data_IF_845963319559
#
_entry.id   IF_845963319559
#
_cell.length_a   1.000
_cell.length_b   1.000
_cell.length_c   1.000
_cell.angle_alpha   90.00
_cell.angle_beta   90.00
_cell.angle_gamma   90.00
#
_symmetry.space_group_name_H-M   'P 1'
#
loop_
_entity.id
_entity.type
_entity.pdbx_description
1 polymer ?
#
# COMPACT_ATOMS: atom_id res chain seq x y z
N UNK A 1 2.45 -13.74 7.56
CA UNK A 1 2.23 -13.96 9.10
C UNK A 1 3.17 -12.76 10.05
N UNK A 2 2.52 -12.49 10.86
CA UNK A 2 3.50 -11.51 11.65
C UNK A 2 3.35 -12.34 12.94
N UNK A 3 4.02 -11.71 14.03
CA UNK A 3 4.42 -12.38 15.59
C UNK A 3 4.13 -11.33 16.16
N UNK A 4 3.05 -10.87 17.11
CA UNK A 4 2.84 -10.13 18.30
C UNK A 4 4.37 -9.55 18.93
N UNK A 5 4.92 -10.61 19.18
CA UNK A 5 6.34 -9.56 19.59
C UNK A 5 7.48 -9.03 18.59
N UNK A 6 7.53 -9.68 17.60
CA UNK A 6 8.59 -8.95 16.40
C UNK A 6 7.76 -7.65 16.17
N UNK A 7 6.29 -7.41 15.91
CA UNK A 7 5.54 -6.02 15.70
C UNK A 7 6.03 -4.84 16.78
N UNK A 8 5.69 -5.92 18.01
CA UNK A 8 5.26 -5.15 19.50
C UNK A 8 7.63 -4.28 19.64
N UNK A 9 8.16 -5.52 19.55
CA UNK A 9 9.49 -5.05 19.15
C UNK A 9 9.67 -3.87 18.17
N UNK A 10 9.07 -4.09 17.04
CA UNK A 10 9.63 -2.80 16.20
C UNK A 10 9.18 -1.57 16.74
N UNK A 11 7.66 -1.09 16.83
CA UNK A 11 7.24 -0.18 17.27
C UNK A 11 8.23 -0.24 18.62
N UNK A 12 8.44 -0.24 19.26
CA UNK A 12 9.41 0.00 20.66
C UNK A 12 11.06 0.77 19.57
N UNK A 13 11.28 0.18 19.00
CA UNK A 13 12.55 1.08 18.52
C UNK A 13 12.75 1.87 17.61
N UNK A 14 11.28 2.20 16.88
CA UNK A 14 10.59 3.23 16.72
C UNK A 14 10.40 4.36 18.00
N UNK A 15 10.03 4.11 18.39
CA UNK A 15 9.54 4.84 19.79
C UNK A 15 10.88 5.08 20.62
N UNK A 16 12.04 4.35 21.00
CA UNK A 16 13.36 4.63 21.33
C UNK A 16 13.91 5.49 20.55
N UNK A 17 13.58 5.65 19.32
CA UNK A 17 14.54 6.61 18.69
C UNK A 17 14.20 8.02 17.96
N UNK A 18 12.84 8.34 18.55
CA UNK A 18 12.24 9.21 18.62
C UNK A 18 10.52 9.72 17.61
N UNK A 19 10.62 8.24 17.30
CA UNK A 19 9.07 8.65 16.50
C UNK A 19 8.29 8.49 17.19
N UNK A 20 7.04 9.07 16.62
CA UNK A 20 5.65 9.24 17.28
C UNK A 20 4.67 8.51 16.36
N UNK A 21 4.73 8.44 15.08
CA UNK A 21 3.70 7.76 14.12
C UNK A 21 4.39 7.31 13.35
N UNK A 22 3.66 6.25 12.56
CA UNK A 22 3.96 5.70 11.33
C UNK A 22 3.17 5.59 10.37
N UNK A 23 3.16 5.70 9.38
CA UNK A 23 2.42 5.10 7.81
C UNK A 23 2.58 3.60 8.06
N UNK A 24 1.59 2.94 7.47
CA UNK A 24 1.57 1.54 7.05
C UNK A 24 2.09 0.90 5.38
N UNK A 25 3.29 1.33 5.12
CA UNK A 25 3.53 1.36 3.55
C UNK A 25 3.51 0.12 2.85
N UNK A 26 2.86 -0.29 2.17
CA UNK A 26 1.66 0.48 1.36
C UNK A 26 0.64 -0.56 1.45
N UNK A 27 0.25 -1.14 2.86
CA UNK A 27 -0.90 -1.96 2.84
C UNK A 27 -1.46 -1.85 4.49
N UNK A 28 -2.48 -2.45 4.48
CA UNK A 28 -2.95 -2.32 5.51
C UNK A 28 -2.32 -2.82 7.01
N UNK A 29 -2.11 -2.23 8.13
CA UNK A 29 -1.52 -2.58 9.44
C UNK A 29 -2.25 -4.12 9.87
N UNK A 30 -1.69 -5.02 10.59
CA UNK A 30 -1.70 -6.32 10.72
C UNK A 30 -1.97 -5.87 12.30
N UNK A 31 -3.31 -6.78 13.02
CA UNK A 31 -4.09 -6.72 14.30
C UNK A 31 -2.73 -6.08 15.28
N UNK A 32 -1.68 -7.14 15.23
CA UNK A 32 -0.74 -7.27 16.29
C UNK A 32 0.11 -5.98 16.47
N UNK A 33 0.40 -5.22 15.02
CA UNK A 33 1.10 -4.23 14.83
C UNK A 33 0.39 -2.43 15.61
N UNK A 34 -1.12 -2.84 15.04
CA UNK A 34 -2.53 -2.24 15.94
C UNK A 34 -2.13 -2.16 17.28
N UNK A 35 -2.39 -3.26 17.84
CA UNK A 35 -2.24 -3.63 19.29
C UNK A 35 -0.48 -3.42 20.02
N UNK A 36 0.06 -3.17 19.21
CA UNK A 36 0.91 -2.89 19.64
C UNK A 36 1.23 -1.01 19.49
N UNK A 37 0.73 -0.48 18.60
CA UNK A 37 0.74 0.81 18.60
C UNK A 37 0.17 1.56 19.86
N UNK A 38 -1.07 0.95 20.00
CA UNK A 38 -1.94 1.49 21.02
C UNK A 38 -1.34 1.34 22.24
N UNK A 39 -0.38 0.83 22.81
CA UNK A 39 -0.25 -0.01 23.80
C UNK A 39 1.06 1.21 24.21
N UNK A 40 1.97 1.27 22.98
CA UNK A 40 3.43 2.15 23.03
C UNK A 40 2.86 3.48 22.61
N UNK A 41 1.85 4.24 22.60
CA UNK A 41 1.27 5.45 21.73
C UNK A 41 1.81 6.07 20.38
N UNK A 42 1.84 5.05 19.33
CA UNK A 42 2.69 5.26 18.47
C UNK A 42 1.16 5.44 17.55
N UNK A 43 1.26 6.84 16.86
CA UNK A 43 -0.04 6.86 15.99
C UNK A 43 0.31 5.98 14.95
N UNK A 44 -0.83 6.07 13.88
CA UNK A 44 -0.73 5.68 12.51
C UNK A 44 -1.56 6.11 11.69
N UNK A 45 -1.60 6.48 10.57
CA UNK A 45 -1.44 6.22 9.03
C UNK A 45 -1.77 4.93 8.35
N UNK A 46 -3.08 4.36 8.41
CA UNK A 46 -3.09 2.73 7.62
C UNK A 46 -3.62 3.18 6.32
N UNK A 47 -3.13 2.56 5.38
CA UNK A 47 -3.08 2.78 4.31
C UNK A 47 -3.22 1.76 3.29
N UNK A 48 -4.44 1.32 2.22
CA UNK A 48 -5.19 0.95 1.71
C UNK A 48 -4.16 -0.38 0.49
N UNK A 49 -3.46 0.32 -0.20
CA UNK A 49 -3.02 -0.01 -1.36
C UNK A 49 -2.58 0.48 -2.05
N UNK A 50 -1.18 0.37 -2.94
CA UNK A 50 -0.65 1.12 -3.72
C UNK A 50 -0.54 1.55 -5.40
N UNK A 51 -1.78 0.46 -5.41
CA UNK A 51 -2.12 0.28 -7.14
C UNK A 51 -3.76 0.82 -7.23
N UNK A 52 -4.29 0.94 -8.16
CA UNK A 52 -5.38 1.01 -8.44
C UNK A 52 -6.28 -0.11 -9.48
N UNK A 53 -5.91 0.77 -10.94
CA UNK A 53 -5.99 0.28 -12.68
C UNK A 53 -4.87 0.59 -13.21
N UNK A 54 -3.75 0.71 -13.04
CA UNK A 54 -2.68 0.47 -13.43
C UNK A 54 -1.63 -0.11 -12.78
N UNK A 55 -0.84 -1.24 -13.72
CA UNK A 55 -0.13 -2.47 -13.12
C UNK A 55 1.90 -1.36 -12.98
N UNK A 56 1.68 -1.30 -11.47
CA UNK A 56 3.11 -1.40 -11.12
C UNK A 56 4.12 -2.50 -11.55
N UNK A 57 3.63 -3.61 -11.36
CA UNK A 57 3.66 -5.29 -11.05
C UNK A 57 3.14 -6.34 -12.22
N UNK A 58 3.34 -6.95 -12.97
CA UNK A 58 2.64 -8.16 -13.36
C UNK A 58 1.58 -8.60 -12.96
N UNK A 59 1.88 -8.98 -11.39
CA UNK A 59 0.93 -9.79 -10.29
C UNK A 59 0.46 -8.50 -9.24
N UNK A 60 0.65 -7.63 -9.37
CA UNK A 60 -0.03 -6.89 -8.44
C UNK A 60 -1.64 -6.73 -8.18
N UNK A 61 -2.32 -6.35 -6.94
CA UNK A 61 -3.27 -6.25 -6.84
C UNK A 61 -4.13 -5.68 -7.96
N UNK A 62 -3.76 -4.87 -8.89
CA UNK A 62 -5.20 -4.66 -10.01
C UNK A 62 -6.05 -4.98 -10.19
N UNK A 63 -5.80 -6.32 -10.72
CA UNK A 63 -6.92 -7.47 -11.51
C UNK A 63 -7.86 -7.55 -10.62
N UNK A 64 -7.92 -7.25 -9.16
CA UNK A 64 -8.93 -7.79 -8.17
C UNK A 64 -9.62 -6.44 -7.58
N UNK A 65 -9.03 -5.25 -7.59
CA UNK A 65 -9.15 -3.86 -7.18
C UNK A 65 -10.93 -3.51 -7.45
N UNK A 66 -10.87 -3.34 -8.68
CA UNK A 66 -12.15 -3.20 -9.34
C UNK A 66 -13.38 -3.79 -8.46
N UNK A 67 -13.17 -5.11 -7.95
CA UNK A 67 -14.24 -5.87 -7.65
C UNK A 67 -14.06 -5.58 -6.21
N UNK A 68 -13.47 -5.50 -5.63
CA UNK A 68 -13.07 -5.76 -4.22
C UNK A 68 -12.69 -4.51 -3.27
N UNK A 69 -12.47 -3.44 -3.95
CA UNK A 69 -12.06 -2.25 -2.87
C UNK A 69 -13.35 -2.26 -2.09
N UNK A 70 -14.40 -1.94 -2.06
CA UNK A 70 -14.73 -1.71 -1.31
C UNK A 70 -15.46 -2.97 0.17
N UNK A 71 -15.13 -3.93 -0.71
CA UNK A 71 -15.15 -4.90 0.67
C UNK A 71 -14.01 -4.75 1.26
N UNK A 72 -12.42 -4.31 0.78
CA UNK A 72 -11.49 -4.36 1.40
C UNK A 72 -11.37 -3.28 2.57
N UNK A 73 -11.90 -2.06 1.87
CA UNK A 73 -12.00 -1.00 3.01
C UNK A 73 -12.85 -0.88 4.15
N UNK A 74 -13.79 -1.45 4.10
CA UNK A 74 -14.82 -1.89 5.07
C UNK A 74 -14.24 -2.70 5.99
N UNK A 75 -13.50 -3.51 5.39
CA UNK A 75 -12.67 -4.84 6.49
C UNK A 75 -11.77 -4.20 7.37
N UNK A 76 -10.66 -3.10 6.22
CA UNK A 76 -10.07 -2.42 6.74
C UNK A 76 -10.64 -1.60 7.90
N UNK A 77 -11.25 -0.43 7.51
CA UNK A 77 -11.98 0.21 8.85
C UNK A 77 -13.28 -0.87 10.08
N UNK A 78 -13.39 -2.04 9.71
CA UNK A 78 -13.58 -2.78 10.74
C UNK A 78 -12.96 -3.06 11.61
N UNK A 79 -11.52 -3.44 11.18
CA UNK A 79 -10.37 -3.49 11.76
C UNK A 79 -10.08 -2.26 12.79
N UNK A 80 -10.11 -1.04 12.44
CA UNK A 80 -9.33 -0.38 12.57
C UNK A 80 -10.21 0.70 13.80
N UNK A 81 -11.25 0.42 13.70
CA UNK A 81 -12.14 1.42 13.95
C UNK A 81 -12.29 1.56 16.15
N UNK A 82 -12.06 0.63 16.32
CA UNK A 82 -11.50 0.33 17.87
C UNK A 82 -9.85 0.42 18.20
N UNK A 83 -9.15 0.82 17.23
CA UNK A 83 -7.86 1.20 17.45
C UNK A 83 -6.98 2.71 17.75
N UNK A 84 -7.21 3.08 18.66
CA UNK A 84 -7.14 4.56 18.92
C UNK A 84 -5.71 5.36 18.55
N UNK A 85 -4.89 4.56 18.29
CA UNK A 85 -3.43 4.76 17.52
C UNK A 85 -3.59 5.24 15.73
N UNK A 86 -4.80 4.62 15.19
CA UNK A 86 -5.26 4.65 14.20
C UNK A 86 -5.94 6.21 13.86
N UNK A 87 -4.96 7.50 13.62
CA UNK A 87 -5.95 8.83 13.00
C UNK A 87 -6.25 9.21 11.98
N UNK A 88 -5.42 8.54 10.91
CA UNK A 88 -6.51 8.63 9.35
C UNK A 88 -6.18 7.72 8.51
N UNK A 89 -6.64 7.10 7.30
CA UNK A 89 -6.78 6.47 6.61
C UNK A 89 -5.92 7.60 5.11
N UNK A 90 -5.31 6.26 4.39
CA UNK A 90 -4.55 6.39 3.01
C UNK A 90 -5.29 5.91 2.27
N UNK A 91 -5.26 6.14 1.09
CA UNK A 91 -5.97 5.45 0.12
C UNK A 91 -5.16 4.56 -1.45
N UNK A 92 -4.26 5.23 -0.99
CA UNK A 92 -3.20 4.82 -2.54
C UNK A 92 -1.75 5.72 -2.13
N UNK A 93 -0.65 4.88 -2.80
CA UNK A 93 0.83 5.69 -2.65
C UNK A 93 1.07 5.81 -4.02
N UNK A 94 1.56 6.78 -4.54
CA UNK A 94 2.33 7.31 -5.47
C UNK A 94 1.49 6.36 -6.88
N UNK A 95 0.43 6.51 -6.99
CA UNK A 95 -0.96 5.98 -7.57
C UNK A 95 -1.13 6.88 -9.21
N UNK A 96 -0.35 6.43 -10.01
CA UNK A 96 -0.25 7.37 -11.46
C UNK A 96 -1.27 7.59 -12.13
N UNK A 97 -2.46 6.83 -11.60
CA UNK A 97 -3.95 7.17 -11.98
C UNK A 97 -4.55 8.65 -11.23
N UNK A 98 -4.39 8.76 -9.96
CA UNK A 98 -4.19 10.44 -9.76
C UNK A 98 -4.10 12.00 -10.82
N UNK A 99 -3.43 11.07 -11.66
CA UNK A 99 -3.06 12.36 -12.89
C UNK A 99 -3.98 12.44 -13.89
N UNK A 100 -5.21 11.63 -13.89
CA UNK A 100 -6.41 10.88 -14.87
C UNK A 100 -7.49 11.57 -14.36
N UNK A 101 -8.63 11.92 -14.75
CA UNK A 101 -10.12 12.09 -14.55
C UNK A 101 -10.67 11.20 -13.58
N UNK A 102 -10.44 9.93 -14.36
CA UNK A 102 -10.72 8.24 -14.14
C UNK A 102 -10.11 8.21 -12.57
N UNK A 103 -9.31 8.77 -12.50
CA UNK A 103 -8.41 8.04 -11.24
C UNK A 103 -8.98 9.10 -10.01
N UNK A 104 -8.82 10.74 -10.20
CA UNK A 104 -9.59 11.38 -9.23
C UNK A 104 -10.93 11.05 -8.84
N UNK A 105 -11.72 10.69 -9.98
CA UNK A 105 -13.05 9.98 -9.42
C UNK A 105 -12.77 8.68 -8.71
N UNK A 106 -12.24 7.84 -8.40
CA UNK A 106 -12.57 6.96 -8.04
C UNK A 106 -11.34 7.42 -6.82
N UNK A 107 -10.77 8.08 -6.37
CA UNK A 107 -10.18 8.68 -5.17
C UNK A 107 -11.34 9.56 -4.25
N UNK A 108 -12.27 10.17 -5.03
CA UNK A 108 -13.35 10.48 -4.26
C UNK A 108 -14.65 9.40 -3.77
N UNK A 109 -14.48 8.55 -4.49
CA UNK A 109 -15.46 7.18 -4.31
C UNK A 109 -15.38 6.82 -3.02
N UNK A 110 -13.92 6.65 -3.05
CA UNK A 110 -13.36 6.09 -1.82
C UNK A 110 -12.92 6.71 -0.56
N UNK A 111 -13.07 7.92 -0.73
CA UNK A 111 -12.72 8.95 0.55
C UNK A 111 -14.24 8.96 1.13
N UNK A 112 -14.84 9.75 0.21
CA UNK A 112 -16.73 9.04 0.22
C UNK A 112 -16.85 8.11 0.94
N UNK A 113 -16.36 6.47 0.72
CA UNK A 113 -17.18 5.53 1.39
C UNK A 113 -16.31 5.31 2.79
N UNK A 114 -15.06 5.55 3.31
CA UNK A 114 -14.25 5.65 4.02
C UNK A 114 -15.05 6.81 5.26
N UNK A 115 -15.44 7.60 4.32
CA UNK A 115 -16.00 8.56 5.46
C UNK A 115 -17.67 8.24 5.85
N UNK A 116 -18.13 7.53 5.49
CA UNK A 116 -19.39 6.49 5.44
C UNK A 116 -18.98 5.80 6.69
N UNK A 117 -18.27 4.95 6.38
CA UNK A 117 -17.79 3.66 7.61
C UNK A 117 -17.15 4.40 8.88
N UNK A 118 -16.60 5.31 8.61
CA UNK A 118 -15.84 6.14 9.98
C UNK A 118 -15.70 7.82 9.49
N UNK A 119 -17.21 8.50 10.06
CA UNK A 119 -16.93 9.71 9.79
C UNK A 119 -15.78 10.52 10.44
N UNK A 120 -14.88 9.87 11.07
CA UNK A 120 -14.34 10.59 12.43
C UNK A 120 -12.96 11.04 12.45
N UNK A 121 -12.29 10.08 11.41
CA UNK A 121 -11.01 10.21 10.72
C UNK A 121 -10.95 10.81 9.53
N UNK A 122 -9.67 11.92 9.34
CA UNK A 122 -9.39 12.06 7.98
C UNK A 122 -8.97 11.02 6.90
N UNK A 123 -9.09 11.62 5.63
CA UNK A 123 -8.59 10.81 4.90
C UNK A 123 -7.88 11.11 3.83
N UNK A 124 -6.88 10.90 3.01
CA UNK A 124 -5.57 11.58 2.50
C UNK A 124 -5.25 10.35 1.24
N UNK A 125 -4.50 10.57 0.73
CA UNK A 125 -4.35 9.83 -0.66
C UNK A 125 -2.75 10.12 -0.87
N UNK A 126 -1.96 9.19 -1.21
CA UNK A 126 -0.56 9.70 -1.40
C UNK A 126 -0.19 9.70 -2.68
N UNK A 127 0.03 11.47 -3.44
CA UNK A 127 0.39 11.61 -4.42
C UNK A 127 1.51 12.03 -4.81
N UNK A 128 1.93 11.30 -6.20
CA UNK A 128 3.34 12.23 -6.38
C UNK A 128 3.12 13.14 -7.77
N UNK A 129 3.23 14.12 -7.04
CA UNK A 129 3.76 15.23 -8.26
C UNK A 129 4.20 15.33 -9.84
N UNK A 130 5.25 14.63 -9.04
CA UNK A 130 6.53 14.39 -10.32
C UNK A 130 5.99 13.63 -11.00
N UNK A 131 5.38 12.00 -11.06
CA UNK A 131 4.71 11.04 -11.41
C UNK A 131 3.38 11.70 -12.24
N UNK A 132 2.65 12.56 -12.10
CA UNK A 132 1.26 13.18 -12.11
C UNK A 132 2.13 13.72 -13.56
N UNK A 133 3.00 14.87 -13.34
CA UNK A 133 3.56 15.77 -14.70
C UNK A 133 4.21 14.93 -15.87
N UNK A 134 4.58 13.78 -15.06
CA UNK A 134 5.64 13.04 -16.36
C UNK A 134 4.51 12.57 -17.11
N UNK A 135 3.22 11.65 -16.12
CA UNK A 135 1.96 10.87 -17.28
C UNK A 135 1.20 12.07 -17.89
N UNK A 136 1.02 13.40 -17.61
CA UNK A 136 0.27 14.15 -18.05
C UNK A 136 1.12 14.52 -19.13
N UNK A 137 2.55 14.30 -19.37
CA UNK A 137 3.45 14.31 -20.89
C UNK A 137 3.52 13.33 -21.88
N UNK A 138 2.70 11.72 -20.98
CA UNK A 138 2.43 10.99 -22.02
C UNK A 138 4.10 9.90 -21.63
N UNK A 139 4.58 10.49 -20.45
CA UNK A 139 5.79 9.92 -20.29
C UNK A 139 5.59 8.87 -18.87
N UNK A 140 4.30 8.32 -18.57
CA UNK A 140 3.95 7.41 -17.69
C UNK A 140 5.20 6.55 -17.12
N UNK A 141 5.20 6.70 -15.47
CA UNK A 141 6.59 5.64 -15.37
C UNK A 141 6.26 4.28 -14.87
N UNK A 142 4.80 4.40 -14.46
CA UNK A 142 4.09 2.78 -14.98
C UNK A 142 3.45 2.48 -15.70
N UNK A 143 2.86 1.26 -16.60
CA UNK A 143 2.36 1.07 -17.66
C UNK A 143 2.21 -0.69 -17.81
N UNK A 144 1.30 -0.99 -18.14
CA UNK A 144 0.76 -2.50 -18.53
C UNK A 144 2.12 -3.60 -19.19
N UNK A 145 2.42 -2.86 -20.02
CA UNK A 145 3.68 -3.28 -20.76
C UNK A 145 4.92 -2.93 -20.03
N UNK A 146 5.40 -2.12 -19.15
CA UNK A 146 6.58 -1.91 -18.66
C UNK A 146 6.31 -3.06 -17.13
N UNK A 147 5.17 -3.59 -16.90
CA UNK A 147 5.43 -4.69 -15.62
C UNK A 147 5.34 -6.00 -16.36
N UNK A 148 4.94 -6.45 -17.58
CA UNK A 148 5.47 -7.19 -17.88
C UNK A 148 6.40 -7.54 -19.03
N UNK A 149 7.31 -6.51 -19.17
CA UNK A 149 8.58 -6.38 -19.42
C UNK A 149 9.69 -6.87 -17.88
N UNK A 150 8.92 -6.27 -17.57
CA UNK A 150 9.60 -6.14 -16.07
C UNK A 150 9.81 -7.92 -15.44
N UNK A 151 8.50 -8.23 -15.18
CA UNK A 151 8.10 -9.78 -14.87
C UNK A 151 8.65 -10.46 -16.27
N UNK A 152 8.85 -10.42 -17.17
CA UNK A 152 9.54 -11.48 -17.78
C UNK A 152 11.39 -11.21 -17.63
N UNK A 153 11.94 -10.01 -17.46
CA UNK A 153 13.43 -9.63 -17.02
C UNK A 153 13.61 -10.89 -16.03
N UNK A 154 12.67 -10.46 -14.98
CA UNK A 154 12.88 -10.93 -13.35
C UNK A 154 12.69 -12.72 -13.85
N UNK A 155 12.39 -13.04 -14.57
CA UNK A 155 12.27 -14.78 -14.61
C UNK A 155 13.29 -15.09 -15.63
N UNK A 156 13.68 -14.82 -16.62
CA UNK A 156 15.09 -15.06 -17.18
C UNK A 156 16.61 -14.61 -16.28
N UNK A 157 16.24 -13.44 -14.59
CA UNK A 157 17.43 -13.57 -14.12
C UNK A 157 17.30 -14.77 -13.41
N UNK A 158 16.38 -15.11 -13.01
CA UNK A 158 16.04 -16.42 -11.90
C UNK A 158 16.36 -18.06 -12.42
N UNK A 159 16.02 -17.82 -13.80
CA UNK A 159 16.28 -18.88 -14.79
C UNK A 159 18.15 -19.18 -14.56
N UNK A 160 18.68 -18.14 -14.91
CA UNK A 160 20.16 -17.95 -15.25
C UNK A 160 20.69 -18.50 -14.14
N UNK A 161 19.93 -17.68 -12.94
CA UNK A 161 20.45 -18.24 -11.40
C UNK A 161 20.47 -19.49 -11.14
N UNK A 162 19.34 -19.79 -11.42
CA UNK A 162 18.97 -21.53 -11.04
C UNK A 162 20.39 -22.34 -12.02
N UNK A 163 20.39 -21.98 -13.22
CA UNK A 163 21.15 -22.99 -14.23
C UNK A 163 22.86 -22.84 -13.39
N UNK A 164 22.93 -21.45 -13.03
CA UNK A 164 24.29 -21.17 -12.76
C UNK A 164 24.88 -21.99 -11.23
N UNK A 165 23.86 -22.30 -10.81
CA UNK A 165 23.73 -23.16 -9.35
C UNK A 165 23.81 -24.71 -9.36
N UNK A 166 23.33 -25.20 -10.81
CA UNK A 166 23.45 -26.34 -11.10
C UNK A 166 24.70 -26.93 -11.46
N UNK A 167 24.97 -25.80 -12.41
CA UNK A 167 26.59 -26.51 -12.68
C UNK A 167 27.39 -26.18 -11.83
N UNK A 168 27.26 -25.35 -10.76
CA UNK A 168 28.14 -25.42 -9.72
C UNK A 168 28.13 -26.51 -8.99
N UNK A 169 27.61 -27.53 -8.73
CA UNK A 169 27.30 -28.83 -8.45
C UNK A 169 27.77 -30.16 -8.61
N UNK A 170 27.92 -29.79 -10.16
CA UNK A 170 28.50 -31.24 -10.79
C UNK A 170 30.09 -30.63 -11.11
#
# INVERSE_FOLDING_TARGET
>A
CTYPEAEERRIRILKENGYNAIRSSHYPCSKDMLDACDRLGMLVMDEYVDVWYIHKTKYDYVNYLAKWWQQDLKDMVEKDYNHPSVIMYSTGNEVAETAQKKGIELTGRMTSYLHKLDPHRPVTCGINIFFNFLSSMGMGVYSDDKAEKSAQSAKQEAEKKEKKKRTMKL
#
